data_IF_429991031721
#
_entry.id   IF_429991031721
#
_cell.length_a   1.000
_cell.length_b   1.000
_cell.length_c   1.000
_cell.angle_alpha   90.00
_cell.angle_beta   90.00
_cell.angle_gamma   90.00
#
_symmetry.space_group_name_H-M   'P 1'
#
loop_
_entity.id
_entity.type
_entity.pdbx_description
1 polymer ?
#
# COMPACT_ATOMS: atom_id res chain seq x y z
N UNK A 1 22.44 -7.64 1.11
CA UNK A 1 21.75 -8.62 2.14
C UNK A 1 22.17 -7.28 3.38
N UNK A 2 21.31 -7.06 4.10
CA UNK A 2 21.42 -6.46 5.01
C UNK A 2 20.77 -7.09 6.48
N UNK A 3 21.78 -7.34 7.45
CA UNK A 3 20.99 -8.18 8.90
C UNK A 3 20.48 -7.76 9.62
N UNK A 4 19.51 -7.60 9.56
CA UNK A 4 18.58 -7.32 10.74
C UNK A 4 18.06 -8.65 11.45
N UNK A 5 18.64 -9.02 12.84
CA UNK A 5 18.25 -10.33 13.70
C UNK A 5 17.25 -11.14 12.79
N UNK A 6 17.87 -12.19 12.54
CA UNK A 6 17.36 -13.85 12.87
C UNK A 6 15.61 -13.92 12.00
N UNK A 7 15.78 -12.71 11.18
CA UNK A 7 14.30 -13.18 10.15
C UNK A 7 14.70 -12.54 8.53
N UNK A 8 14.53 -13.53 7.96
CA UNK A 8 15.23 -13.20 6.50
C UNK A 8 13.83 -12.64 5.39
N UNK A 9 13.89 -10.83 5.95
CA UNK A 9 13.15 -9.99 4.87
C UNK A 9 13.87 -10.17 4.08
N UNK A 10 13.21 -10.26 2.53
CA UNK A 10 13.52 -10.32 1.58
C UNK A 10 14.13 -8.88 1.05
N UNK A 11 14.67 -8.13 0.52
CA UNK A 11 14.74 -7.25 -0.09
C UNK A 11 13.90 -6.51 -1.06
N UNK A 12 13.13 -7.62 -2.00
CA UNK A 12 12.26 -7.18 -2.64
C UNK A 12 11.16 -7.02 -1.96
N UNK A 13 10.62 -7.52 -1.12
CA UNK A 13 9.16 -7.35 0.17
C UNK A 13 9.75 -5.47 0.51
N UNK A 14 10.90 -5.60 1.00
CA UNK A 14 11.10 -3.90 1.20
C UNK A 14 10.84 -2.86 0.71
N UNK A 15 11.65 -3.45 -0.61
CA UNK A 15 11.03 -2.36 -1.81
C UNK A 15 9.77 -2.34 -2.09
N UNK A 16 9.27 -3.61 -2.35
CA UNK A 16 7.60 -3.53 -2.46
C UNK A 16 6.90 -2.39 -1.61
N UNK A 17 6.94 -2.58 -0.02
CA UNK A 17 6.29 -1.77 0.86
C UNK A 17 6.75 -0.59 0.86
N UNK A 18 7.84 -0.18 0.55
CA UNK A 18 8.12 1.45 0.04
C UNK A 18 7.55 1.91 -1.40
N UNK A 19 7.56 0.87 -2.24
CA UNK A 19 6.35 1.73 -3.45
C UNK A 19 5.09 1.95 -3.31
N UNK A 20 4.61 0.89 -2.70
CA UNK A 20 3.23 0.79 -2.00
C UNK A 20 2.95 2.29 -1.12
N UNK A 21 3.64 2.43 -0.37
CA UNK A 21 3.35 3.42 0.85
C UNK A 21 3.86 4.77 -0.19
N UNK A 22 4.98 4.48 -1.29
CA UNK A 22 4.68 6.12 -1.86
C UNK A 22 3.31 6.32 -2.40
N UNK A 23 2.95 4.95 -3.42
CA UNK A 23 1.64 5.51 -3.95
C UNK A 23 0.55 5.59 -3.47
N UNK A 24 0.63 4.96 -2.17
CA UNK A 24 -0.84 5.62 -1.59
C UNK A 24 -0.91 6.72 -1.28
N UNK A 25 0.69 7.80 -0.93
CA UNK A 25 0.56 9.02 -0.65
C UNK A 25 0.54 9.92 -1.82
N UNK A 26 0.91 9.58 -3.26
CA UNK A 26 0.62 10.29 -3.97
C UNK A 26 -0.53 10.13 -4.85
N UNK A 27 -1.75 9.21 -4.16
CA UNK A 27 -2.82 8.45 -4.74
C UNK A 27 -3.74 9.69 -3.65
N UNK A 28 -3.38 9.76 -2.68
CA UNK A 28 -3.97 10.86 -1.61
C UNK A 28 -3.53 11.88 -1.53
N UNK A 29 -2.67 12.32 -2.04
CA UNK A 29 -2.02 13.84 -2.17
C UNK A 29 -2.24 14.31 -3.94
N UNK A 30 -2.73 13.97 -4.61
CA UNK A 30 -3.75 13.57 -6.33
C UNK A 30 -5.01 13.44 -5.74
N UNK A 31 -6.01 13.23 -5.24
CA UNK A 31 -6.85 13.02 -4.44
C UNK A 31 -7.56 14.75 -3.94
N UNK A 32 -6.68 15.05 -2.68
CA UNK A 32 -6.66 15.94 -2.27
C UNK A 32 -6.88 17.31 -3.09
N UNK A 33 -5.53 17.12 -4.08
CA UNK A 33 -5.77 18.43 -5.01
C UNK A 33 -6.89 18.47 -6.00
N UNK A 34 -7.57 17.56 -6.30
CA UNK A 34 -8.88 17.64 -6.87
C UNK A 34 -10.46 17.15 -6.68
N UNK A 35 -10.40 16.85 -5.40
CA UNK A 35 -12.24 16.84 -4.75
C UNK A 35 -11.68 17.14 -3.27
N UNK A 36 -10.56 18.23 -3.17
CA UNK A 36 -10.08 18.92 -2.24
C UNK A 36 -11.49 19.79 -2.14
N UNK A 37 -12.27 19.96 -1.12
CA UNK A 37 -12.92 21.33 -1.08
C UNK A 37 -12.21 22.40 -0.34
N UNK A 38 -11.81 23.37 -1.09
CA UNK A 38 -10.96 24.47 -0.90
C UNK A 38 -12.03 25.52 0.05
N UNK A 39 -12.19 25.13 1.51
CA UNK A 39 -12.50 25.77 2.75
C UNK A 39 -11.09 27.05 3.25
N UNK A 40 -11.30 28.10 3.21
CA UNK A 40 -10.10 28.88 3.35
C UNK A 40 -9.47 28.53 4.86
N UNK A 41 -10.32 28.19 5.20
CA UNK A 41 -9.92 27.76 7.06
C UNK A 41 -9.25 26.49 7.43
N UNK A 42 -9.03 25.97 6.22
CA UNK A 42 -8.26 24.61 6.65
C UNK A 42 -6.60 24.73 6.00
N UNK A 43 -6.58 26.10 5.75
CA UNK A 43 -4.79 26.00 5.50
C UNK A 43 -3.77 26.11 6.64
N UNK A 44 -4.46 25.40 7.58
CA UNK A 44 -3.41 25.18 8.90
C UNK A 44 -2.79 24.17 8.79
N UNK A 45 -1.81 23.89 9.42
CA UNK A 45 -0.84 22.74 9.61
C UNK A 45 -1.11 21.15 9.37
N UNK A 46 -2.29 21.11 9.53
CA UNK A 46 -3.05 19.45 9.36
C UNK A 46 -3.34 19.13 7.96
N UNK A 47 -3.27 19.96 6.75
CA UNK A 47 -3.52 19.16 5.54
C UNK A 47 -2.19 18.80 5.45
N UNK A 48 -0.89 19.20 5.30
CA UNK A 48 0.19 18.05 5.10
C UNK A 48 0.20 16.42 5.53
N UNK A 49 -0.47 16.52 6.86
CA UNK A 49 0.10 15.23 7.62
C UNK A 49 -1.31 14.48 7.12
N UNK A 50 -2.42 14.79 6.65
CA UNK A 50 -3.38 13.85 5.65
C UNK A 50 -3.27 12.92 5.12
N UNK A 51 -2.46 12.89 4.05
CA UNK A 51 -1.89 11.97 2.76
C UNK A 51 -0.49 10.68 3.74
N UNK A 52 -0.37 11.29 4.88
CA UNK A 52 0.60 10.64 5.26
C UNK A 52 -0.47 9.56 6.47
N UNK A 53 -1.66 10.29 6.97
CA UNK A 53 -2.06 9.31 8.09
C UNK A 53 -3.09 8.15 6.67
N UNK A 54 -3.13 8.57 5.62
CA UNK A 54 -3.96 7.29 4.98
C UNK A 54 -2.85 6.75 4.02
N UNK A 55 -1.63 6.68 3.86
CA UNK A 55 -0.86 5.72 3.38
C UNK A 55 0.06 5.43 4.57
N UNK A 56 0.10 5.97 5.85
CA UNK A 56 0.30 4.54 7.30
C UNK A 56 -0.53 3.98 7.54
N UNK A 57 -2.08 4.17 7.62
CA UNK A 57 -3.03 3.47 7.83
C UNK A 57 -3.60 2.35 6.93
N UNK A 58 -3.04 2.64 5.62
CA UNK A 58 -2.96 1.49 4.75
C UNK A 58 -2.22 0.32 4.35
N UNK A 59 -0.84 1.25 4.73
CA UNK A 59 0.64 0.83 4.66
C UNK A 59 0.06 -0.33 5.83
N UNK A 60 -0.13 -0.35 7.07
CA UNK A 60 -0.35 -0.65 8.04
C UNK A 60 -1.47 -2.22 8.45
N UNK A 61 -2.22 -1.55 7.88
CA UNK A 61 -3.39 -2.44 7.17
C UNK A 61 -2.96 -3.73 6.66
N UNK A 62 -2.15 -3.08 5.63
CA UNK A 62 -1.67 -4.68 4.32
C UNK A 62 -0.77 -5.46 4.95
N UNK A 63 -0.01 -4.49 5.94
CA UNK A 63 0.84 -5.87 6.06
C UNK A 63 0.15 -6.55 7.63
N UNK A 64 -0.85 -5.99 8.11
CA UNK A 64 -1.69 -6.80 8.82
C UNK A 64 -2.49 -8.21 8.19
N UNK A 65 -2.62 -7.79 6.74
CA UNK A 65 -3.51 -8.89 6.34
C UNK A 65 -2.54 -9.84 5.48
N UNK A 66 -1.39 -9.63 5.97
CA UNK A 66 -0.21 -10.56 5.53
C UNK A 66 0.11 -10.53 3.91
N UNK A 67 -0.01 -9.17 3.84
CA UNK A 67 -0.08 -9.16 1.63
C UNK A 67 1.15 -9.08 1.57
N UNK A 68 2.26 -8.84 2.70
CA UNK A 68 3.65 -9.13 2.18
C UNK A 68 4.18 -10.55 2.48
N UNK A 69 3.95 -11.32 2.76
CA UNK A 69 4.05 -12.77 3.26
C UNK A 69 4.26 -13.42 2.04
N UNK A 70 5.17 -14.57 2.07
CA UNK A 70 5.59 -15.73 1.08
C UNK A 70 4.54 -16.66 0.58
N UNK A 71 2.99 -16.32 1.50
CA UNK A 71 1.67 -17.15 0.58
C UNK A 71 1.35 -15.91 -0.63
N UNK A 72 2.00 -15.01 -0.75
CA UNK A 72 1.23 -14.86 -2.05
C UNK A 72 1.55 -15.90 -3.60
N UNK A 73 2.52 -16.19 -3.54
CA UNK A 73 2.55 -17.53 -4.21
C UNK A 73 1.64 -18.59 -4.71
N UNK A 74 0.51 -18.43 -3.37
CA UNK A 74 -0.43 -19.91 -3.28
C UNK A 74 -1.54 -19.38 -4.63
N UNK A 75 -1.67 -17.97 -4.95
CA UNK A 75 -2.39 -17.40 -6.13
C UNK A 75 -2.96 -16.87 -6.17
N UNK A 76 -3.81 -16.18 -7.51
CA UNK A 76 -4.21 -15.11 -7.70
C UNK A 76 -5.40 -14.46 -7.22
N UNK A 77 -6.25 -15.75 -7.35
CA UNK A 77 -7.86 -15.52 -5.99
C UNK A 77 -7.38 -15.47 -5.27
N UNK A 78 -6.80 -16.03 -3.95
CA UNK A 78 -6.03 -15.35 -2.45
C UNK A 78 -6.09 -14.43 -2.28
N UNK A 79 -4.98 -13.63 -3.53
CA UNK A 79 -4.49 -12.47 -3.19
C UNK A 79 -5.69 -11.43 -3.79
N UNK A 80 -6.75 -11.23 -4.71
CA UNK A 80 -7.78 -10.41 -4.95
C UNK A 80 -8.91 -10.83 -3.31
N UNK A 81 -8.60 -11.55 -2.81
CA UNK A 81 -9.80 -11.55 -1.70
C UNK A 81 -8.75 -11.23 -0.41
N UNK A 82 -7.69 -11.08 -0.12
CA UNK A 82 -6.90 -10.21 0.77
C UNK A 82 -7.02 -8.96 0.75
N UNK A 83 -6.46 -8.52 -1.07
CA UNK A 83 -6.62 -7.31 -1.26
C UNK A 83 -7.97 -6.85 -0.61
N UNK A 84 -9.37 -7.42 -1.36
CA UNK A 84 -10.47 -6.60 -1.18
C UNK A 84 -11.04 -6.04 0.53
N UNK A 85 -10.44 -7.52 1.34
CA UNK A 85 -10.73 -7.87 2.84
C UNK A 85 -10.17 -6.20 3.21
N UNK A 86 -8.86 -6.35 3.15
CA UNK A 86 -7.77 -5.16 3.62
C UNK A 86 -8.63 -3.94 3.16
N UNK A 87 -8.69 -3.69 1.65
CA UNK A 87 -9.65 -2.46 1.58
C UNK A 87 -10.98 -2.11 1.96
N UNK A 88 -11.43 -3.52 2.43
CA UNK A 88 -13.28 -2.93 2.96
C UNK A 88 -12.87 -2.82 4.00
N UNK A 89 -12.06 -3.15 5.03
CA UNK A 89 -11.66 -2.73 6.70
C UNK A 89 -10.49 -1.65 6.78
N UNK A 90 -9.71 -1.33 5.54
CA UNK A 90 -9.63 0.23 5.34
C UNK A 90 -10.20 1.13 5.67
N UNK A 91 -11.10 1.23 4.37
CA UNK A 91 -12.40 1.77 3.97
C UNK A 91 -13.54 2.24 5.03
N UNK A 92 -14.02 1.17 6.09
CA UNK A 92 -14.66 1.29 7.02
C UNK A 92 -13.89 1.93 7.85
N UNK A 93 -12.41 1.95 8.52
CA UNK A 93 -11.52 2.57 9.41
C UNK A 93 -11.70 4.11 9.26
N UNK A 94 -10.91 4.44 7.84
CA UNK A 94 -10.89 5.72 7.41
C UNK A 94 -12.62 6.62 7.17
N UNK A 95 -13.39 5.93 7.06
CA UNK A 95 -14.54 6.06 7.23
C UNK A 95 -15.27 6.81 8.34
N UNK A 96 -15.24 5.60 9.24
CA UNK A 96 -15.19 6.54 10.56
C UNK A 96 -14.39 7.22 11.26
N UNK A 97 -13.25 7.26 10.91
CA UNK A 97 -12.01 8.36 10.95
C UNK A 97 -12.75 9.66 10.79
N UNK A 98 -13.02 9.24 9.72
CA UNK A 98 -13.72 10.98 9.09
C UNK A 98 -14.88 11.57 9.73
N UNK A 99 -15.83 10.66 10.21
CA UNK A 99 -17.08 10.74 10.87
C UNK A 99 -16.20 11.59 12.34
N UNK A 100 -15.78 11.25 12.83
CA UNK A 100 -15.08 11.18 14.26
C UNK A 100 -14.27 12.75 14.02
N UNK A 101 -13.40 12.80 13.36
CA UNK A 101 -12.57 13.64 12.85
C UNK A 101 -12.57 14.44 12.07
N UNK A 102 -13.43 15.42 11.21
CA UNK A 102 -13.45 15.83 9.91
C UNK A 102 -12.38 16.53 9.26
N UNK A 103 -11.74 17.14 10.66
CA UNK A 103 -10.59 18.48 10.23
C UNK A 103 -9.30 17.56 9.76
N UNK A 104 -8.81 16.03 10.84
CA UNK A 104 -7.57 15.38 10.12
C UNK A 104 -7.92 14.34 9.00
N UNK A 105 -9.00 14.17 8.90
CA UNK A 105 -9.34 13.05 7.34
C UNK A 105 -9.88 14.26 6.19
N UNK A 106 -9.83 12.88 5.31
CA UNK A 106 -10.62 13.49 4.11
C UNK A 106 -11.66 13.56 3.89
N UNK A 107 -12.58 14.54 2.89
CA UNK A 107 -13.73 14.69 2.76
C UNK A 107 -13.73 13.23 1.86
N UNK A 108 -15.34 13.44 2.07
CA UNK A 108 -15.85 11.76 1.30
C UNK A 108 -15.66 11.75 0.21
N UNK A 109 -15.51 12.78 -0.91
CA UNK A 109 -14.92 12.63 -2.68
C UNK A 109 -13.63 12.52 -2.51
N UNK A 110 -12.79 12.92 -1.54
CA UNK A 110 -11.60 13.04 -1.57
C UNK A 110 -11.06 11.55 -1.05
N UNK A 111 -12.04 10.79 -0.15
CA UNK A 111 -11.53 9.32 0.20
C UNK A 111 -11.92 8.60 -0.72
N UNK A 112 -13.19 8.43 -1.05
CA UNK A 112 -13.36 7.96 -2.46
C UNK A 112 -12.90 7.28 -3.24
N UNK A 113 -12.21 9.19 -3.98
CA UNK A 113 -11.33 8.94 -5.60
C UNK A 113 -9.80 8.27 -4.80
N UNK A 114 -9.19 8.71 -3.56
CA UNK A 114 -7.97 8.14 -3.10
C UNK A 114 -8.06 6.29 -3.18
N UNK A 115 -9.31 6.32 -2.22
CA UNK A 115 -9.22 4.45 -2.17
C UNK A 115 -9.45 3.72 -3.05
N UNK A 116 -10.27 4.57 -4.29
CA UNK A 116 -10.18 3.75 -5.63
C UNK A 116 -9.05 3.78 -6.20
N UNK A 117 -8.36 4.48 -6.75
CA UNK A 117 -6.93 4.72 -6.91
C UNK A 117 -5.63 3.86 -6.36
N UNK A 118 -6.09 3.91 -5.10
CA UNK A 118 -5.34 2.85 -4.00
C UNK A 118 -5.57 1.49 -4.18
N UNK A 119 -6.59 0.98 -4.36
CA UNK A 119 -7.17 -0.37 -4.99
C UNK A 119 -6.11 -0.75 -6.24
N UNK A 120 -6.37 0.06 -7.71
CA UNK A 120 -5.90 -0.05 -8.67
C UNK A 120 -4.96 -0.42 -8.97
N UNK A 121 -4.20 0.49 -7.82
CA UNK A 121 -2.65 0.71 -7.88
C UNK A 121 -2.13 -0.67 -7.34
N UNK A 122 -2.22 -1.00 -6.01
CA UNK A 122 -1.69 -2.32 -5.16
C UNK A 122 -2.26 -3.89 -6.12
N UNK A 123 -2.88 -3.95 -7.34
CA UNK A 123 -3.52 -5.04 -7.84
C UNK A 123 -2.31 -4.60 -9.13
N UNK A 124 -2.16 -3.18 -9.49
CA UNK A 124 -1.02 -3.18 -10.61
C UNK A 124 0.33 -3.80 -9.91
N UNK A 125 0.46 -2.62 -8.87
CA UNK A 125 2.05 -3.43 -8.16
C UNK A 125 2.04 -4.96 -8.05
N UNK A 126 1.47 -5.20 -7.22
CA UNK A 126 1.20 -6.85 -7.24
C UNK A 126 1.49 -7.43 -9.08
N UNK A 127 0.85 -7.41 -9.78
CA UNK A 127 0.81 -8.14 -10.78
C UNK A 127 2.25 -7.37 -11.46
N UNK A 128 2.78 -6.74 -11.40
CA UNK A 128 4.12 -6.27 -11.76
C UNK A 128 4.98 -7.23 -11.04
N UNK A 129 4.92 -7.13 -9.70
CA UNK A 129 6.17 -8.36 -8.77
C UNK A 129 5.98 -9.50 -9.17
N UNK A 130 5.08 -10.26 -9.38
CA UNK A 130 4.87 -11.44 -9.79
C UNK A 130 5.29 -11.68 -11.44
N UNK A 131 5.06 -10.44 -12.08
CA UNK A 131 6.01 -11.05 -13.69
C UNK A 131 7.56 -10.93 -13.34
N UNK A 132 7.76 -9.85 -12.65
CA UNK A 132 9.19 -9.75 -12.47
C UNK A 132 9.90 -11.04 -11.70
N UNK A 133 9.13 -10.92 -10.54
CA UNK A 133 9.70 -12.65 -9.75
C UNK A 133 10.32 -13.63 -10.67
N UNK A 134 9.28 -13.77 -11.75
CA UNK A 134 9.63 -15.00 -12.67
C UNK A 134 10.53 -14.68 -14.43
N UNK A 135 10.77 -13.45 -13.96
CA UNK A 135 11.43 -12.92 -14.49
C UNK A 135 13.16 -12.85 -14.00
N UNK A 136 13.15 -12.91 -12.97
CA UNK A 136 14.67 -13.36 -12.17
C UNK A 136 15.26 -15.04 -12.10
N UNK A 137 15.27 -15.09 -13.62
CA UNK A 137 16.26 -16.05 -14.35
C UNK A 137 17.51 -16.04 -14.30
N UNK A 138 18.23 -14.77 -13.30
CA UNK A 138 19.27 -14.25 -13.17
C UNK A 138 19.85 -15.37 -11.55
N UNK A 139 19.10 -16.38 -11.14
CA UNK A 139 19.63 -17.27 -10.27
C UNK A 139 20.85 -18.06 -10.95
N UNK A 140 21.75 -17.12 -10.72
CA UNK A 140 23.34 -17.67 -10.97
C UNK A 140 23.09 -18.81 -10.76
N UNK A 141 22.77 -20.30 -11.20
CA UNK A 141 22.66 -21.76 -10.52
C UNK A 141 24.37 -22.05 -10.47
N UNK A 142 24.56 -21.62 -9.91
CA UNK A 142 26.35 -22.09 -9.58
C UNK A 142 25.90 -23.66 -9.12
N UNK A 143 26.01 -24.38 -10.51
CA UNK A 143 25.86 -26.10 -10.19
C UNK A 143 27.27 -26.34 -9.73
N UNK A 144 27.25 -25.98 -8.55
CA UNK A 144 28.70 -27.08 -7.69
C UNK A 144 28.56 -28.56 -8.32
N UNK A 145 29.46 -28.91 -9.44
CA UNK A 145 29.80 -30.08 -9.31
C UNK A 145 30.76 -30.68 -8.37
N UNK A 146 30.30 -31.12 -7.50
CA UNK A 146 31.48 -31.80 -6.65
C UNK A 146 32.31 -32.56 -7.24
N UNK A 147 33.30 -32.29 -6.99
CA UNK A 147 34.82 -33.64 -6.99
C UNK A 147 34.78 -34.16 -5.83
#
# INVERSE_FOLDING_TARGET
>A
MIRFFRHYISVSMLILMLVEFLVFYFASDFSAGRHGLVSPESQTATAIYKPWLFASVLALLSSMFDLYGWAWTTGLRSLFFRVAGCFAISGLLLYSGSLLLPEVFASDGELLSAMTISCLSIILIRLLFIEWDKVDLFKKRVLILGT
#
